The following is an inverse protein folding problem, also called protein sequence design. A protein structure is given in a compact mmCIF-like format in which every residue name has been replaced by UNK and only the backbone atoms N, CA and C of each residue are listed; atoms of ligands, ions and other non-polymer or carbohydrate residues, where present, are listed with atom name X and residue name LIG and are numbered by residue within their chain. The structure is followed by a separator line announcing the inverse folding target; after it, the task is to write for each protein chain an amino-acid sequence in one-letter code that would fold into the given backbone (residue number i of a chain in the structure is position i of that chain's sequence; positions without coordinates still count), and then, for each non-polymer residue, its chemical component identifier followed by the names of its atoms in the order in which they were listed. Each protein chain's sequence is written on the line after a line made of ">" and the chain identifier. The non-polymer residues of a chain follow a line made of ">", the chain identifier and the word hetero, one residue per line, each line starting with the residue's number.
data_IF_774195128291
#
_entry.id   IF_774195128291
#
_cell.length_a   1.000
_cell.length_b   1.000
_cell.length_c   1.000
_cell.angle_alpha   90.00
_cell.angle_beta   90.00
_cell.angle_gamma   90.00
#
_symmetry.space_group_name_H-M   'P 1'
#
loop_
_entity.id
_entity.type
_entity.pdbx_description
1 polymer ?
#
# COMPACT_ATOMS: atom_id res chain seq x y z
N UNK A 1 28.90 -31.86 -9.30
CA UNK A 1 30.20 -31.04 -9.77
C UNK A 1 29.01 -29.90 -10.03
N UNK A 2 29.81 -28.61 -9.51
CA UNK A 2 30.69 -27.44 -9.32
C UNK A 2 30.25 -26.58 -10.46
N UNK A 3 29.53 -25.06 -9.30
CA UNK A 3 30.33 -24.02 -9.34
C UNK A 3 30.29 -22.69 -9.92
N UNK A 4 29.70 -22.14 -9.96
CA UNK A 4 29.93 -20.85 -8.78
C UNK A 4 29.12 -19.75 -8.39
N UNK A 5 28.40 -19.09 -7.83
CA UNK A 5 28.15 -17.84 -7.47
C UNK A 5 29.04 -17.01 -6.49
N UNK A 6 30.13 -16.31 -6.26
CA UNK A 6 30.53 -15.52 -5.96
C UNK A 6 30.19 -13.80 -6.43
N UNK A 7 29.54 -13.18 -5.70
CA UNK A 7 29.66 -11.94 -5.72
C UNK A 7 28.86 -11.14 -4.76
N UNK A 8 29.85 -10.09 -3.29
CA UNK A 8 29.51 -9.68 -2.56
C UNK A 8 29.09 -8.09 -2.99
N UNK A 9 28.27 -7.77 -4.12
CA UNK A 9 27.71 -6.29 -4.21
C UNK A 9 26.44 -5.64 -3.64
N UNK A 10 26.67 -4.55 -2.90
CA UNK A 10 25.24 -4.29 -1.98
C UNK A 10 24.37 -3.98 -3.04
N UNK A 11 23.95 -4.25 -3.92
CA UNK A 11 23.01 -3.84 -4.74
C UNK A 11 22.27 -4.58 -5.96
N UNK A 12 22.16 -6.04 -4.94
CA UNK A 12 20.76 -6.87 -5.37
C UNK A 12 19.41 -6.25 -5.08
N UNK A 13 19.12 -5.69 -5.39
CA UNK A 13 17.32 -5.71 -6.11
C UNK A 13 16.78 -6.67 -5.62
N UNK A 14 16.73 -7.55 -4.81
CA UNK A 14 15.88 -8.60 -4.55
C UNK A 14 14.73 -9.05 -5.17
N UNK A 15 14.67 -9.80 -6.11
CA UNK A 15 12.88 -10.23 -6.04
C UNK A 15 12.19 -10.63 -4.75
N UNK A 16 11.74 -9.46 -4.60
CA UNK A 16 10.88 -9.55 -3.33
C UNK A 16 9.76 -10.45 -3.11
N UNK A 17 9.81 -11.27 -2.64
CA UNK A 17 8.66 -12.24 -2.41
C UNK A 17 7.59 -11.29 -2.00
N UNK A 18 6.08 -10.81 -2.86
CA UNK A 18 5.87 -9.66 -2.02
C UNK A 18 5.32 -10.04 -0.80
N UNK A 19 5.85 -8.57 -0.53
CA UNK A 19 6.01 -8.43 1.25
C UNK A 19 4.91 -7.10 1.54
N UNK A 20 4.00 -8.12 1.95
CA UNK A 20 2.53 -6.95 2.14
C UNK A 20 2.77 -6.05 3.36
N UNK A 21 3.29 -5.19 3.19
CA UNK A 21 3.26 -3.91 4.20
C UNK A 21 1.90 -3.03 4.17
N UNK A 22 1.27 -2.70 5.39
CA UNK A 22 0.15 -2.23 5.47
C UNK A 22 0.31 -0.70 5.13
N UNK A 23 -0.35 -0.45 4.26
CA UNK A 23 -0.13 1.28 3.67
C UNK A 23 1.07 1.59 2.38
N UNK A 24 1.61 0.46 1.81
CA UNK A 24 2.57 0.74 0.57
C UNK A 24 1.73 -0.03 -0.28
N UNK A 25 0.84 1.18 -0.81
CA UNK A 25 -0.07 0.93 -1.97
C UNK A 25 0.83 1.21 -3.29
N UNK A 26 2.16 1.74 -3.27
CA UNK A 26 2.77 1.47 -4.80
C UNK A 26 4.02 0.50 -5.07
N UNK A 27 4.11 -0.34 -3.95
CA UNK A 27 4.63 -1.49 -4.19
C UNK A 27 6.30 -1.10 -3.78
N UNK A 28 6.57 -0.21 -3.47
CA UNK A 28 8.06 0.14 -3.59
C UNK A 28 8.71 -0.02 -1.62
N UNK A 29 8.11 -1.27 -0.96
CA UNK A 29 8.75 -1.12 0.73
C UNK A 29 8.84 -0.40 1.53
N UNK A 30 8.51 1.39 1.01
CA UNK A 30 8.21 2.11 2.09
C UNK A 30 6.82 2.58 2.11
N UNK A 31 6.14 3.26 3.03
CA UNK A 31 5.20 4.08 3.47
C UNK A 31 5.01 5.86 3.65
N UNK A 32 4.89 6.71 2.37
CA UNK A 32 5.30 7.70 2.20
C UNK A 32 4.29 9.07 2.18
N UNK A 33 4.60 10.07 1.70
CA UNK A 33 3.98 11.48 1.13
C UNK A 33 3.87 11.36 -0.52
N UNK A 34 3.75 12.55 -0.50
CA UNK A 34 3.50 13.29 -1.73
C UNK A 34 4.65 12.47 -2.83
N UNK A 35 3.72 12.21 -3.76
CA UNK A 35 4.17 11.41 -4.98
C UNK A 35 4.46 9.75 -4.30
N UNK A 36 3.97 9.28 -3.59
CA UNK A 36 4.00 7.86 -3.33
C UNK A 36 2.72 7.86 -2.49
N UNK A 37 2.83 6.67 -1.75
CA UNK A 37 1.82 5.98 -0.76
C UNK A 37 0.90 6.82 -0.33
N UNK A 38 0.70 8.55 -0.16
CA UNK A 38 -0.37 9.25 -0.19
C UNK A 38 -1.04 9.36 -0.80
N UNK A 39 -0.34 9.90 -2.35
CA UNK A 39 -1.33 10.27 -3.29
C UNK A 39 -2.11 8.72 -3.78
N UNK A 40 -2.06 7.63 -3.63
CA UNK A 40 -2.68 6.77 -3.98
C UNK A 40 -3.88 6.49 -3.03
N UNK A 41 -3.62 6.86 -1.53
CA UNK A 41 -4.53 6.72 -0.06
C UNK A 41 -5.32 7.77 -0.81
N UNK A 42 -4.92 8.95 -1.40
CA UNK A 42 -5.78 10.21 -1.15
C UNK A 42 -7.10 10.17 -2.83
N UNK A 43 -6.50 8.81 -3.83
CA UNK A 43 -7.02 8.96 -4.63
C UNK A 43 -8.35 7.97 -4.25
N UNK A 44 -8.10 7.11 -3.50
CA UNK A 44 -9.20 5.73 -2.52
C UNK A 44 -9.97 6.59 -1.99
N UNK A 45 -9.24 7.71 -1.07
CA UNK A 45 -10.36 8.71 -0.33
C UNK A 45 -11.86 8.80 -0.57
N UNK A 46 -12.48 8.64 0.32
CA UNK A 46 -13.66 8.59 -0.09
C UNK A 46 -14.40 9.41 1.63
N UNK A 47 -15.84 9.78 2.42
CA UNK A 47 -15.51 10.07 3.54
C UNK A 47 -16.28 9.05 4.71
N UNK A 48 -16.18 9.62 5.60
CA UNK A 48 -17.02 8.41 6.50
C UNK A 48 -18.47 8.26 6.37
N UNK A 49 -18.68 7.07 6.29
CA UNK A 49 -20.30 6.31 5.93
C UNK A 49 -20.42 6.72 4.04
N UNK A 50 -19.93 7.26 3.61
CA UNK A 50 -19.40 7.15 1.62
C UNK A 50 -18.89 6.16 1.39
N UNK A 51 -19.60 4.65 1.22
CA UNK A 51 -18.78 4.05 -0.13
C UNK A 51 -18.61 4.07 -1.42
N UNK A 52 -17.05 3.68 -1.09
CA UNK A 52 -16.56 3.42 -2.87
C UNK A 52 -17.44 2.60 -3.81
N UNK A 53 -17.47 2.53 -5.06
CA UNK A 53 -18.43 2.01 -5.56
C UNK A 53 -17.13 0.74 -6.50
N UNK A 54 -17.57 -0.29 -5.58
CA UNK A 54 -16.69 -1.64 -6.31
C UNK A 54 -16.75 -2.25 -7.57
N UNK A 55 -17.86 -2.10 -8.24
CA UNK A 55 -17.54 -2.19 -9.53
C UNK A 55 -17.04 -1.55 -10.57
N UNK A 56 -16.50 -0.03 -10.16
CA UNK A 56 -16.02 0.82 -10.55
C UNK A 56 -14.70 0.49 -10.14
N UNK A 57 -13.78 -0.14 -9.29
CA UNK A 57 -12.58 -0.43 -8.99
C UNK A 57 -11.60 -1.18 -10.39
N UNK A 58 -10.72 -1.08 -10.09
CA UNK A 58 -10.07 -0.04 -10.15
C UNK A 58 -10.63 1.17 -11.47
N UNK A 59 -10.70 2.16 -10.42
CA UNK A 59 -11.61 3.64 -11.14
C UNK A 59 -10.11 4.54 -11.46
N UNK A 60 -10.83 4.69 -13.20
CA UNK A 60 -9.54 6.10 -13.99
C UNK A 60 -9.78 7.33 -13.21
N UNK A 61 -10.67 7.84 -12.88
CA UNK A 61 -11.15 9.01 -12.36
C UNK A 61 -12.04 9.03 -10.95
N UNK A 62 -11.62 9.36 -9.93
CA UNK A 62 -10.41 10.18 -9.03
C UNK A 62 -9.16 9.38 -9.10
N UNK A 63 -8.52 8.14 -9.44
CA UNK A 63 -7.63 7.29 -9.52
C UNK A 63 -7.39 6.71 -8.68
N UNK A 64 -8.42 6.17 -8.20
CA UNK A 64 -8.35 5.46 -7.15
C UNK A 64 -7.64 3.43 -8.08
N UNK A 65 -5.87 3.36 -8.20
CA UNK A 65 -5.96 2.47 -8.67
C UNK A 65 -5.49 0.68 -7.87
N UNK A 66 -5.93 1.11 -6.92
CA UNK A 66 -6.16 -0.13 -6.17
C UNK A 66 -7.13 -1.46 -6.47
N UNK A 67 -6.63 -2.51 -6.22
CA UNK A 67 -7.82 -3.48 -7.09
C UNK A 67 -8.40 -4.45 -5.97
N UNK A 68 -9.57 -4.41 -5.22
CA UNK A 68 -10.37 -4.97 -4.51
C UNK A 68 -9.98 -6.52 -4.01
N UNK A 69 -9.97 -6.67 -3.16
CA UNK A 69 -9.93 -8.40 -2.71
C UNK A 69 -11.18 -8.82 -2.96
N UNK A 70 -11.09 -10.00 -2.54
CA UNK A 70 -12.45 -11.34 -2.88
C UNK A 70 -13.45 -10.58 -1.85
N UNK A 71 -13.34 -9.97 -1.02
CA UNK A 71 -14.79 -9.51 -0.50
C UNK A 71 -15.15 -8.25 -0.82
N UNK A 72 -14.18 -7.40 -1.93
CA UNK A 72 -14.65 -6.02 -2.03
C UNK A 72 -13.60 -5.02 -1.77
N UNK A 73 -13.25 -4.92 -0.84
CA UNK A 73 -12.20 -4.19 -0.54
C UNK A 73 -11.00 -3.98 -0.88
N UNK A 74 -10.87 -2.50 -1.17
CA UNK A 74 -9.15 -2.35 -1.51
C UNK A 74 -8.27 -1.69 -0.37
N UNK A 75 -7.04 -1.79 -0.19
CA UNK A 75 -6.08 -2.44 0.63
C UNK A 75 -5.92 -1.02 1.67
N UNK A 76 -6.49 0.12 0.99
CA UNK A 76 -6.54 1.36 1.96
C UNK A 76 -7.88 1.36 2.42
N UNK A 77 -9.04 0.14 2.44
CA UNK A 77 -9.90 0.88 3.60
C UNK A 77 -9.73 -0.72 4.36
N UNK A 78 -9.11 -0.04 5.74
CA UNK A 78 -8.01 -0.78 6.48
C UNK A 78 -9.06 -1.08 7.61
N UNK A 79 -10.15 -0.88 8.37
CA UNK A 79 -11.74 -1.60 8.78
C UNK A 79 -12.05 -2.15 7.98
N UNK A 80 -12.20 -2.27 6.91
CA UNK A 80 -13.18 -2.80 6.04
C UNK A 80 -14.62 -2.41 6.28
N UNK A 81 -14.70 -1.34 6.42
CA UNK A 81 -16.22 -1.18 6.77
C UNK A 81 -16.84 -0.43 5.18
N UNK A 82 -15.83 -0.42 3.86
CA UNK A 82 -16.48 0.26 2.09
C UNK A 82 -16.58 1.39 2.08
N UNK A 83 -15.64 2.05 2.63
CA UNK A 83 -15.37 3.42 2.65
C UNK A 83 -13.74 3.83 2.84
N UNK A 84 -13.31 4.73 2.33
CA UNK A 84 -11.70 5.02 2.94
C UNK A 84 -11.74 6.10 3.82
N UNK A 85 -11.52 6.46 4.69
CA UNK A 85 -11.41 7.53 5.75
C UNK A 85 -10.95 7.78 6.64
N UNK A 86 -10.98 8.51 7.46
CA UNK A 86 -10.26 9.26 8.28
C UNK A 86 -9.50 7.78 9.81
N UNK A 87 -10.42 7.05 9.71
CA UNK A 87 -10.09 5.47 10.58
C UNK A 87 -9.00 5.20 9.59
N UNK A 88 -8.93 4.97 8.48
CA UNK A 88 -8.35 4.16 7.84
C UNK A 88 -6.89 5.03 7.64
N UNK A 89 -7.17 6.40 7.15
CA UNK A 89 -5.53 7.22 7.61
C UNK A 89 -4.83 7.47 8.71
N UNK A 90 -5.86 6.80 10.29
CA UNK A 90 -4.96 6.33 11.44
C UNK A 90 -4.36 5.23 11.41
N UNK A 91 -5.14 4.15 10.41
CA UNK A 91 -3.55 2.91 10.38
C UNK A 91 -2.64 3.47 9.66
N UNK A 92 -2.96 3.71 8.45
CA UNK A 92 -1.89 4.39 7.30
C UNK A 92 -0.55 5.17 8.01
N UNK A 93 -0.99 5.90 8.60
CA UNK A 93 -0.34 6.92 10.04
C UNK A 93 0.32 6.03 10.88
N UNK A 94 0.32 4.92 11.06
CA UNK A 94 0.90 3.87 12.00
C UNK A 94 2.26 3.23 11.30
N UNK A 95 2.37 3.37 10.06
CA UNK A 95 3.38 2.22 8.74
C UNK A 95 3.86 3.71 8.36
N UNK A 96 3.72 4.67 8.44
CA UNK A 96 4.62 6.02 7.53
C UNK A 96 6.03 6.04 8.15
N UNK A 97 6.78 6.14 7.29
CA UNK A 97 8.62 5.30 7.47
C UNK A 97 9.35 6.65 6.85
N UNK A 98 8.42 7.06 5.53
CA UNK A 98 8.82 8.30 4.65
C UNK A 98 9.67 7.55 3.35
N UNK A 99 10.18 8.86 2.19
CA UNK A 99 10.61 8.06 1.07
C UNK A 99 11.76 7.57 1.73
N UNK A 100 11.88 6.49 1.01
CA UNK A 100 13.01 5.41 0.76
C UNK A 100 13.58 5.00 2.28
N UNK A 101 12.73 5.17 3.13
CA UNK A 101 12.91 4.51 4.38
C UNK A 101 11.91 3.27 4.79
N UNK A 102 12.44 1.73 4.31
CA UNK A 102 11.75 0.71 4.70
C UNK A 102 10.84 0.68 5.70
N UNK A 103 9.60 0.62 5.87
CA UNK A 103 8.40 0.73 6.57
C UNK A 103 8.26 -0.23 7.27
N UNK A 104 7.85 -0.58 8.54
CA UNK A 104 7.98 -1.53 9.37
C UNK A 104 6.49 -2.49 9.44
N UNK A 105 7.03 -3.54 8.79
CA UNK A 105 5.93 -5.04 8.01
C UNK A 105 4.61 -5.29 9.56
N UNK A 106 5.08 -4.69 10.90
CA UNK A 106 4.50 -4.90 11.77
C UNK A 106 3.78 -3.54 12.56
N UNK A 107 3.83 -2.47 11.37
CA UNK A 107 3.20 -1.32 12.04
C UNK A 107 1.70 -1.38 12.76
N UNK A 108 1.01 -2.14 12.05
CA UNK A 108 -0.19 -2.09 12.02
C UNK A 108 -1.17 -3.57 12.70
N UNK A 109 0.05 -4.17 13.78
CA UNK A 109 -0.48 -4.91 15.10
C UNK A 109 -1.46 -4.61 16.59
#
# INVERSE_FOLDING_TARGET
>A
MDGGVVDMGAYEFVGSTPVHITGDFDDDCDVDGDGGDLDVFEACATGPGVAYNPAALPEPEPGCTLTPDDNGHVTADSDKDGDVDQIDFGVFQRCYSGENVPANRSCAN
#
